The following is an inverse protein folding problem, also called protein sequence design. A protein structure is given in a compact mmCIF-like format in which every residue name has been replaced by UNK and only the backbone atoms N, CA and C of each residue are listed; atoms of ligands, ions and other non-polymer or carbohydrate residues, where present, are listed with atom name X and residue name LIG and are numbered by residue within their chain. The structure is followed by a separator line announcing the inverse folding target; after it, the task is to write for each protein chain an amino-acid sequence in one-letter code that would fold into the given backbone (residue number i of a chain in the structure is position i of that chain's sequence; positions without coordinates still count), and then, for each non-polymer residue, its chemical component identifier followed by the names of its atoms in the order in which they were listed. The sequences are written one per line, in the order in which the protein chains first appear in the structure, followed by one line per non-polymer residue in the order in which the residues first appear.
data_IF_937997966437
#
_entry.id   IF_937997966437
#
_cell.length_a   1.000
_cell.length_b   1.000
_cell.length_c   1.000
_cell.angle_alpha   90.00
_cell.angle_beta   90.00
_cell.angle_gamma   90.00
#
_symmetry.space_group_name_H-M   'P 1'
#
loop_
_entity.id
_entity.type
_entity.pdbx_description
1 polymer ?
#
# COMPACT_ATOMS: atom_id res chain seq x y z
N UNK A 1 -12.70 -48.37 56.19
CA UNK A 1 -12.01 -48.02 55.08
C UNK A 1 -12.50 -49.43 54.13
N UNK A 2 -13.59 -49.37 53.80
CA UNK A 2 -14.42 -50.49 53.27
C UNK A 2 -13.97 -50.62 51.61
N UNK A 3 -13.77 -51.69 51.12
CA UNK A 3 -13.16 -52.06 49.65
C UNK A 3 -13.50 -51.63 48.50
N UNK A 4 -14.82 -50.70 48.88
CA UNK A 4 -15.64 -49.63 47.88
C UNK A 4 -15.12 -48.32 47.51
N UNK A 5 -14.20 -48.18 48.79
CA UNK A 5 -13.61 -46.76 49.25
C UNK A 5 -12.29 -47.47 48.26
N UNK A 6 -11.84 -48.11 48.58
CA UNK A 6 -10.33 -48.60 48.09
C UNK A 6 -10.53 -48.25 46.52
N UNK A 7 -11.42 -49.36 46.02
CA UNK A 7 -11.68 -49.28 44.61
C UNK A 7 -12.51 -48.11 43.56
N UNK A 8 -12.84 -46.96 44.43
CA UNK A 8 -12.97 -45.72 43.95
C UNK A 8 -12.07 -45.04 43.52
N UNK A 9 -11.01 -44.94 44.86
CA UNK A 9 -9.96 -44.29 44.58
C UNK A 9 -8.51 -44.47 43.82
N UNK A 10 -9.20 -46.02 42.93
CA UNK A 10 -8.14 -46.62 42.06
C UNK A 10 -8.34 -46.72 40.67
N UNK A 11 -9.95 -46.32 40.50
CA UNK A 11 -10.44 -45.72 39.46
C UNK A 11 -10.51 -44.35 38.97
N UNK A 12 -10.10 -43.52 40.18
CA UNK A 12 -9.75 -41.93 39.98
C UNK A 12 -8.21 -41.87 39.96
N UNK A 13 -7.63 -42.71 40.40
CA UNK A 13 -6.01 -42.55 39.81
C UNK A 13 -6.05 -43.03 38.58
N UNK A 14 -6.32 -44.11 38.04
CA UNK A 14 -6.43 -44.57 36.70
C UNK A 14 -6.82 -43.78 35.77
N UNK A 15 -7.77 -43.11 36.19
CA UNK A 15 -8.62 -42.21 35.06
C UNK A 15 -7.95 -40.79 35.02
N UNK A 16 -7.17 -40.43 36.20
CA UNK A 16 -6.28 -38.93 36.34
C UNK A 16 -4.81 -39.69 35.70
N UNK A 17 -4.14 -40.88 35.69
CA UNK A 17 -3.00 -41.35 34.94
C UNK A 17 -3.35 -41.32 33.58
N UNK A 18 -4.43 -42.01 33.29
CA UNK A 18 -5.11 -41.92 31.28
C UNK A 18 -5.09 -40.87 30.82
N UNK A 19 -5.54 -39.32 31.49
CA UNK A 19 -5.85 -37.92 31.36
C UNK A 19 -4.01 -37.46 31.00
N UNK A 20 -3.41 -37.29 32.01
CA UNK A 20 -2.26 -37.21 32.41
C UNK A 20 -1.03 -38.07 30.64
N UNK A 21 -1.38 -39.12 30.61
CA UNK A 21 -1.12 -39.47 29.24
C UNK A 21 -1.61 -39.53 28.57
N UNK A 22 -2.55 -38.87 28.35
CA UNK A 22 -2.93 -38.44 26.96
C UNK A 22 -2.75 -36.52 26.38
N UNK A 23 -2.75 -36.50 27.74
CA UNK A 23 -1.20 -34.61 27.73
C UNK A 23 -0.60 -35.30 27.06
N UNK A 24 0.33 -36.25 27.48
CA UNK A 24 1.76 -35.92 26.76
C UNK A 24 1.49 -36.48 25.17
N UNK A 25 0.96 -37.29 25.40
CA UNK A 25 0.82 -37.70 24.02
C UNK A 25 0.25 -36.99 22.50
N UNK A 26 -0.65 -35.86 23.50
CA UNK A 26 -0.84 -34.59 22.85
C UNK A 26 0.21 -33.51 22.30
N UNK A 27 1.21 -33.37 23.51
CA UNK A 27 2.35 -32.43 23.33
C UNK A 27 2.99 -33.13 22.29
N UNK A 28 3.35 -34.33 22.13
CA UNK A 28 4.48 -35.19 21.47
C UNK A 28 3.92 -34.64 19.95
N UNK A 29 2.34 -34.92 19.80
CA UNK A 29 1.45 -34.52 18.44
C UNK A 29 2.01 -33.36 17.54
N UNK A 30 1.47 -32.51 19.13
CA UNK A 30 1.44 -30.68 18.43
C UNK A 30 3.07 -30.65 18.30
N UNK A 31 4.14 -31.07 19.22
CA UNK A 31 5.32 -30.47 19.08
C UNK A 31 5.91 -29.80 18.02
N UNK A 32 5.27 -30.19 16.73
CA UNK A 32 5.97 -29.46 15.38
C UNK A 32 4.82 -28.66 14.84
N UNK A 33 3.57 -28.19 15.72
CA UNK A 33 2.84 -27.65 15.27
C UNK A 33 2.86 -26.17 16.09
N UNK A 34 3.65 -24.71 15.47
CA UNK A 34 3.63 -23.67 15.93
C UNK A 34 2.43 -22.81 16.32
N UNK A 35 1.66 -23.27 16.92
CA UNK A 35 0.13 -22.49 17.02
C UNK A 35 0.00 -23.50 18.44
N UNK A 36 0.59 -24.71 18.45
CA UNK A 36 0.57 -25.60 19.55
C UNK A 36 1.08 -24.95 21.00
N UNK A 37 0.10 -24.80 22.25
CA UNK A 37 1.18 -24.77 23.69
C UNK A 37 1.97 -26.00 24.13
N UNK A 38 2.25 -25.88 25.35
CA UNK A 38 2.45 -27.17 25.55
C UNK A 38 1.31 -27.21 26.92
N UNK A 39 1.50 -28.50 27.04
CA UNK A 39 0.13 -28.67 28.66
C UNK A 39 0.66 -29.25 29.83
N UNK A 40 0.51 -28.97 30.87
CA UNK A 40 0.53 -29.52 31.69
C UNK A 40 -0.19 -29.70 32.83
N UNK A 41 -0.46 -31.46 32.71
CA UNK A 41 -1.22 -31.68 33.53
C UNK A 41 -1.24 -32.23 35.25
N UNK A 42 -1.48 -31.32 36.55
CA UNK A 42 -1.59 -31.57 37.29
C UNK A 42 -2.46 -31.60 37.87
N UNK A 43 -2.56 -33.03 39.02
CA UNK A 43 -3.52 -32.75 40.22
C UNK A 43 -3.82 -31.99 40.93
N UNK A 44 -5.10 -31.66 41.13
CA UNK A 44 -5.82 -30.69 41.65
C UNK A 44 -6.61 -31.07 42.91
N UNK A 45 -6.91 -30.57 43.81
CA UNK A 45 -7.50 -31.15 44.69
C UNK A 45 -8.99 -30.23 45.11
N UNK A 46 -10.00 -31.04 44.59
CA UNK A 46 -11.02 -30.36 44.28
C UNK A 46 -12.53 -30.66 45.79
N UNK A 47 -13.30 -29.83 45.50
CA UNK A 47 -14.26 -29.84 47.01
C UNK A 47 -14.39 -31.36 47.47
N UNK A 48 -14.45 -31.34 48.99
CA UNK A 48 -14.66 -32.79 49.83
C UNK A 48 -13.48 -34.07 49.33
N UNK A 49 -11.69 -33.23 48.81
CA UNK A 49 -11.12 -34.11 48.91
C UNK A 49 -10.90 -34.89 47.65
N UNK A 50 -11.69 -34.59 47.05
CA UNK A 50 -11.66 -35.16 45.20
C UNK A 50 -10.35 -35.06 44.43
N UNK A 51 -9.68 -35.72 43.99
CA UNK A 51 -8.73 -35.46 43.32
C UNK A 51 -9.34 -35.65 41.60
N UNK A 52 -9.13 -34.19 41.16
CA UNK A 52 -8.58 -33.76 39.37
C UNK A 52 -7.26 -33.33 38.66
N UNK A 53 -7.60 -34.01 37.04
CA UNK A 53 -6.35 -33.40 36.49
C UNK A 53 -6.68 -32.16 35.81
N UNK A 54 -6.38 -30.89 36.55
CA UNK A 54 -6.41 -29.68 36.37
C UNK A 54 -5.42 -29.84 34.65
N UNK A 55 -5.32 -29.01 33.23
CA UNK A 55 -4.77 -28.73 32.37
C UNK A 55 -4.36 -27.34 32.17
N UNK A 56 -3.18 -26.78 32.03
CA UNK A 56 -2.87 -25.40 32.02
C UNK A 56 -2.03 -25.49 30.77
N UNK A 57 -2.34 -24.42 30.00
CA UNK A 57 -1.22 -24.39 28.97
C UNK A 57 -0.14 -23.43 29.14
N UNK A 58 1.40 -23.81 29.05
CA UNK A 58 1.95 -22.61 28.85
C UNK A 58 2.25 -22.28 27.70
N UNK A 59 1.65 -21.07 28.13
CA UNK A 59 1.56 -19.56 27.09
C UNK A 59 1.83 -18.27 27.77
N UNK A 60 2.00 -17.23 27.45
CA UNK A 60 2.48 -16.31 27.76
C UNK A 60 1.66 -15.24 27.02
N UNK A 61 0.81 -14.34 27.64
CA UNK A 61 -0.21 -13.57 27.52
C UNK A 61 0.93 -12.39 27.01
N UNK A 62 1.59 -11.79 28.06
CA UNK A 62 2.11 -10.62 27.15
C UNK A 62 3.23 -10.88 26.29
N UNK A 63 4.27 -11.69 25.85
CA UNK A 63 4.43 -12.24 24.78
C UNK A 63 3.75 -12.34 23.42
N UNK A 64 2.72 -12.99 23.36
CA UNK A 64 1.80 -13.34 22.62
C UNK A 64 1.43 -11.87 22.19
N UNK A 65 0.85 -10.96 22.82
CA UNK A 65 0.32 -9.16 22.25
C UNK A 65 1.54 -9.00 22.20
N UNK A 66 2.54 -8.92 22.41
CA UNK A 66 3.94 -8.01 21.91
C UNK A 66 3.96 -8.84 19.93
N UNK A 67 3.86 -10.53 20.13
CA UNK A 67 4.07 -11.13 19.13
C UNK A 67 2.76 -10.43 17.82
N UNK A 68 1.79 -10.37 18.34
CA UNK A 68 0.43 -9.40 17.20
C UNK A 68 0.90 -8.07 16.65
N UNK A 69 1.31 -7.50 17.89
CA UNK A 69 1.68 -5.92 17.52
C UNK A 69 3.19 -6.03 16.53
N UNK A 70 4.20 -6.79 16.85
CA UNK A 70 5.15 -6.82 15.59
C UNK A 70 4.60 -7.58 14.70
N UNK A 71 3.83 -8.24 14.07
CA UNK A 71 3.50 -9.64 12.95
C UNK A 71 3.08 -8.49 12.64
N UNK A 72 2.05 -7.57 12.87
CA UNK A 72 1.03 -6.46 12.23
C UNK A 72 2.48 -5.25 11.79
N UNK A 73 2.78 -5.03 12.52
CA UNK A 73 3.98 -3.45 11.78
C UNK A 73 4.63 -4.29 11.16
N UNK A 74 5.19 -5.40 10.85
CA UNK A 74 6.03 -5.89 9.57
C UNK A 74 5.33 -6.31 8.93
N UNK A 75 3.89 -6.81 8.70
CA UNK A 75 3.50 -6.89 7.62
C UNK A 75 2.75 -5.65 6.75
N UNK A 76 2.42 -4.28 7.27
CA UNK A 76 2.57 -3.51 7.16
C UNK A 76 3.68 -2.64 6.08
N UNK A 77 5.10 -2.87 7.09
CA UNK A 77 6.10 -2.85 6.64
C UNK A 77 6.81 -3.12 5.49
N UNK A 78 6.43 -5.09 5.00
CA UNK A 78 6.59 -5.52 3.83
C UNK A 78 5.39 -4.88 2.76
N UNK A 79 4.56 -5.06 2.80
CA UNK A 79 3.74 -4.69 2.16
C UNK A 79 3.90 -2.59 1.63
N UNK A 80 4.31 -2.16 2.33
CA UNK A 80 5.08 -0.84 1.55
C UNK A 80 6.16 -1.18 0.48
N UNK A 81 7.13 -1.91 1.28
CA UNK A 81 8.52 -1.98 0.18
C UNK A 81 8.30 -2.96 -0.92
N UNK A 82 7.15 -3.54 -0.59
CA UNK A 82 6.81 -4.50 -2.00
C UNK A 82 6.06 -3.33 -2.80
N UNK A 83 5.56 -2.41 -2.32
CA UNK A 83 5.03 -1.39 -3.28
C UNK A 83 5.91 -0.57 -4.27
N UNK A 84 7.03 0.14 -2.97
CA UNK A 84 7.95 1.08 -3.17
C UNK A 84 9.13 0.41 -4.15
N UNK A 85 9.05 -0.92 -3.96
CA UNK A 85 10.07 -1.60 -4.67
C UNK A 85 9.72 -1.50 -6.27
N UNK A 86 8.14 -1.78 -6.25
CA UNK A 86 7.81 -1.80 -7.63
C UNK A 86 8.28 -0.44 -8.69
N UNK A 87 7.80 1.24 -7.50
CA UNK A 87 8.31 2.31 -8.13
C UNK A 87 9.48 2.61 -8.08
N UNK A 88 10.70 1.74 -7.51
CA UNK A 88 11.83 1.80 -7.81
C UNK A 88 12.56 1.27 -9.05
N UNK A 89 11.57 0.09 -9.21
CA UNK A 89 12.23 -0.83 -10.46
C UNK A 89 12.12 -0.14 -12.14
N UNK A 90 10.96 1.31 -12.19
CA UNK A 90 10.93 2.04 -12.72
C UNK A 90 12.13 2.32 -13.39
N UNK A 91 13.09 3.05 -12.55
CA UNK A 91 14.16 3.41 -12.71
C UNK A 91 15.72 2.86 -12.37
N UNK A 92 15.18 1.60 -12.26
CA UNK A 92 16.44 1.02 -11.78
C UNK A 92 17.62 0.58 -12.98
N UNK A 93 16.99 0.52 -14.15
CA UNK A 93 17.89 0.07 -15.33
C UNK A 93 19.16 1.38 -15.34
N UNK A 94 20.23 0.42 -16.24
CA UNK A 94 21.58 1.27 -16.35
C UNK A 94 21.92 3.01 -15.76
N UNK A 95 21.87 2.66 -14.25
CA UNK A 95 22.39 3.50 -13.35
C UNK A 95 21.76 4.83 -13.59
N UNK A 96 20.19 4.40 -13.23
CA UNK A 96 19.38 5.54 -13.37
C UNK A 96 19.17 5.91 -14.36
N UNK A 97 19.72 5.84 -15.95
CA UNK A 97 19.65 6.70 -16.49
C UNK A 97 18.26 6.93 -17.38
N UNK A 98 17.15 5.98 -17.07
CA UNK A 98 16.09 6.11 -17.61
C UNK A 98 15.13 7.15 -16.40
N UNK A 99 15.80 7.47 -14.99
CA UNK A 99 15.24 8.51 -14.74
C UNK A 99 14.58 9.72 -15.40
N UNK A 100 13.85 10.39 -14.62
CA UNK A 100 13.41 12.06 -14.81
C UNK A 100 14.30 13.04 -14.59
N UNK A 101 14.91 12.75 -13.71
CA UNK A 101 16.26 13.67 -13.40
C UNK A 101 17.24 13.47 -14.67
N UNK A 102 17.75 12.22 -14.76
CA UNK A 102 18.92 11.79 -16.26
C UNK A 102 18.47 12.34 -17.12
N UNK A 103 16.91 11.93 -17.65
CA UNK A 103 16.35 12.12 -19.04
C UNK A 103 16.28 14.12 -18.73
N UNK A 104 16.14 14.91 -17.90
CA UNK A 104 16.22 16.57 -17.93
C UNK A 104 17.92 16.70 -18.10
N UNK A 105 18.60 15.77 -17.61
CA UNK A 105 19.97 16.26 -18.26
C UNK A 105 20.52 16.06 -19.30
N UNK A 106 19.94 15.29 -20.03
CA UNK A 106 19.98 14.53 -21.17
C UNK A 106 19.45 16.20 -22.41
N UNK A 107 18.68 16.03 -21.95
CA UNK A 107 17.47 17.32 -22.89
C UNK A 107 18.64 18.51 -22.61
N UNK A 108 18.97 18.78 -21.35
CA UNK A 108 20.00 19.81 -21.09
C UNK A 108 21.12 19.87 -21.76
N UNK A 109 21.76 18.42 -21.78
CA UNK A 109 22.96 18.69 -22.99
C UNK A 109 22.83 18.20 -24.60
N UNK A 110 21.56 18.05 -24.73
CA UNK A 110 21.21 18.01 -26.15
C UNK A 110 21.02 19.32 -26.54
N UNK A 111 20.51 20.41 -25.65
CA UNK A 111 20.30 21.52 -25.85
C UNK A 111 21.40 22.64 -25.96
N UNK A 112 22.14 22.39 -25.45
CA UNK A 112 23.58 23.31 -24.97
C UNK A 112 24.61 22.53 -26.75
N UNK A 113 24.35 21.53 -26.80
CA UNK A 113 24.81 20.92 -28.46
C UNK A 113 24.28 21.35 -29.52
N UNK A 114 23.04 21.92 -29.06
CA UNK A 114 22.67 22.33 -30.62
C UNK A 114 22.39 24.07 -30.60
N UNK A 115 22.26 24.40 -29.33
CA UNK A 115 22.74 25.80 -28.91
C UNK A 115 24.26 26.20 -29.55
N UNK A 116 25.05 25.30 -29.65
CA UNK A 116 26.57 25.59 -30.20
C UNK A 116 26.57 25.52 -31.82
N UNK A 117 25.36 25.17 -32.36
CA UNK A 117 25.45 24.96 -33.86
C UNK A 117 24.13 24.74 -34.14
N UNK A 118 23.18 25.60 -33.59
CA UNK A 118 21.40 25.85 -34.19
C UNK A 118 21.12 26.11 -35.23
N UNK A 119 21.97 26.55 -36.75
CA UNK A 119 21.92 25.86 -37.92
C UNK A 119 21.92 23.76 -38.39
N UNK A 120 22.69 23.44 -37.23
CA UNK A 120 22.51 22.05 -37.90
C UNK A 120 20.89 21.51 -37.27
N UNK A 121 20.31 20.98 -38.29
CA UNK A 121 18.77 20.11 -37.71
C UNK A 121 19.11 19.22 -37.52
N UNK A 122 20.02 18.21 -37.67
CA UNK A 122 20.14 16.87 -36.94
C UNK A 122 20.63 17.41 -35.48
N UNK A 123 20.92 18.35 -35.18
CA UNK A 123 21.27 18.21 -33.78
C UNK A 123 20.17 18.93 -33.20
N UNK A 124 19.25 19.71 -33.95
CA UNK A 124 17.61 19.89 -33.55
C UNK A 124 16.54 18.65 -33.29
N UNK A 125 17.13 17.22 -34.20
CA UNK A 125 16.25 16.81 -34.26
C UNK A 125 16.24 15.46 -33.17
N UNK A 126 18.06 15.48 -33.39
CA UNK A 126 18.48 14.89 -31.57
C UNK A 126 17.66 15.34 -30.24
N UNK A 127 17.54 16.45 -30.46
CA UNK A 127 16.87 17.34 -28.97
C UNK A 127 15.54 16.72 -28.83
N UNK A 128 14.55 16.87 -30.05
CA UNK A 128 13.23 16.47 -30.26
C UNK A 128 12.92 15.03 -29.86
N UNK A 129 14.09 14.13 -30.19
CA UNK A 129 14.46 12.76 -30.12
C UNK A 129 14.28 12.73 -28.04
N UNK A 130 15.27 13.42 -27.50
CA UNK A 130 15.43 13.31 -26.10
C UNK A 130 13.80 13.83 -25.25
N UNK A 131 13.97 15.04 -25.95
CA UNK A 131 12.53 15.15 -25.63
C UNK A 131 11.47 14.60 -25.68
N UNK A 132 11.05 13.40 -26.41
CA UNK A 132 10.27 12.33 -26.54
C UNK A 132 10.27 11.76 -26.06
N UNK A 133 11.66 10.84 -25.60
CA UNK A 133 11.88 9.81 -24.06
C UNK A 133 11.80 10.46 -22.64
N UNK A 134 11.76 11.80 -22.87
CA UNK A 134 11.51 12.42 -21.72
C UNK A 134 10.30 12.06 -21.55
N UNK A 135 9.67 13.18 -22.40
CA UNK A 135 7.85 12.47 -21.99
C UNK A 135 7.33 11.13 -21.62
N UNK A 136 7.87 10.28 -22.82
CA UNK A 136 7.40 8.94 -22.82
C UNK A 136 7.54 8.22 -21.52
N UNK A 137 8.68 8.19 -20.92
CA UNK A 137 9.44 7.77 -19.54
C UNK A 137 7.97 8.52 -17.93
N UNK A 138 8.12 10.35 -18.44
CA UNK A 138 6.64 10.28 -17.63
C UNK A 138 5.34 9.50 -18.11
N UNK A 139 4.86 9.65 -18.61
CA UNK A 139 3.76 9.09 -19.30
C UNK A 139 3.72 7.51 -18.74
N UNK A 140 5.20 6.67 -18.66
CA UNK A 140 5.07 5.51 -18.15
C UNK A 140 5.04 5.72 -16.87
N UNK A 141 5.80 6.60 -16.43
CA UNK A 141 5.49 6.58 -14.49
C UNK A 141 4.25 7.08 -14.39
N UNK A 142 3.65 7.66 -14.88
CA UNK A 142 2.53 7.83 -14.52
C UNK A 142 1.59 6.30 -14.79
N UNK A 143 1.76 5.81 -15.83
CA UNK A 143 0.77 4.46 -16.01
C UNK A 143 1.29 3.04 -14.83
N UNK A 144 2.21 3.37 -14.72
CA UNK A 144 2.85 2.58 -13.33
C UNK A 144 2.42 2.66 -12.00
N UNK A 145 2.36 4.23 -11.52
CA UNK A 145 1.42 4.56 -10.28
C UNK A 145 0.26 3.99 -10.65
N UNK A 146 -0.63 4.22 -11.68
CA UNK A 146 -2.15 4.25 -11.52
C UNK A 146 -2.02 2.82 -11.60
N UNK A 147 -1.03 1.89 -12.05
CA UNK A 147 -1.42 0.46 -12.19
C UNK A 147 -0.72 0.04 -10.61
N UNK A 148 0.28 0.63 -9.99
CA UNK A 148 0.41 0.22 -8.43
C UNK A 148 -1.06 0.40 -7.48
N UNK A 149 -1.77 1.36 -7.96
CA UNK A 149 -2.99 2.27 -7.17
C UNK A 149 -4.14 1.32 -7.77
N UNK A 150 -4.00 0.98 -8.71
CA UNK A 150 -5.24 -0.05 -9.08
C UNK A 150 -4.99 -1.07 -8.53
N UNK A 151 -4.04 -1.78 -8.51
CA UNK A 151 -3.30 -3.28 -7.56
C UNK A 151 -3.67 -2.94 -6.52
N UNK A 152 -3.30 -1.95 -5.58
CA UNK A 152 -3.74 -1.68 -3.93
C UNK A 152 -4.79 -1.69 -3.46
N UNK A 153 -5.90 -0.88 -4.58
CA UNK A 153 -7.63 -1.41 -4.28
C UNK A 153 -7.94 -2.74 -4.70
N UNK A 154 -7.43 -3.43 -5.36
CA UNK A 154 -7.93 -5.01 -5.39
C UNK A 154 -7.48 -5.55 -4.05
N UNK A 155 -6.32 -5.04 -3.86
CA UNK A 155 -5.81 -6.14 -2.73
C UNK A 155 -6.01 -5.70 -1.51
N UNK A 156 -6.53 -4.45 -1.08
CA UNK A 156 -7.39 -4.28 -0.20
C UNK A 156 -8.83 -4.70 -0.05
N UNK A 157 -9.74 -5.00 -1.28
CA UNK A 157 -10.71 -6.12 -0.87
C UNK A 157 -10.45 -7.13 -0.49
N UNK A 158 -9.57 -7.51 -1.21
CA UNK A 158 -9.12 -9.02 -0.63
C UNK A 158 -8.93 -9.17 0.88
N UNK A 159 -7.59 -8.20 1.52
CA UNK A 159 -7.83 -8.15 2.74
C UNK A 159 -9.03 -8.15 3.64
N UNK A 160 -9.81 -7.27 2.85
CA UNK A 160 -11.65 -6.78 3.51
C UNK A 160 -11.92 -8.30 3.59
N UNK A 161 -12.02 -9.10 2.56
CA UNK A 161 -12.44 -10.36 2.66
C UNK A 161 -12.32 -11.18 3.66
N UNK A 162 -10.64 -11.47 3.62
CA UNK A 162 -9.89 -12.04 4.26
C UNK A 162 -9.94 -11.75 5.91
N UNK A 163 -10.31 -10.48 6.55
CA UNK A 163 -10.14 -10.45 7.80
C UNK A 163 -12.17 -10.66 8.16
N UNK A 164 -12.91 -10.96 7.19
CA UNK A 164 -13.91 -10.92 7.39
C UNK A 164 -14.04 -12.41 7.87
N UNK A 165 -13.48 -13.33 6.93
CA UNK A 165 -13.68 -14.63 7.25
C UNK A 165 -12.73 -14.86 8.62
N UNK A 166 -11.97 -14.91 8.57
CA UNK A 166 -10.95 -14.78 9.97
C UNK A 166 -12.06 -14.26 11.27
N UNK A 167 -12.12 -13.39 11.00
CA UNK A 167 -13.49 -12.56 12.35
C UNK A 167 -14.61 -13.50 12.71
N UNK A 168 -14.95 -14.23 11.27
CA UNK A 168 -16.46 -15.02 11.77
C UNK A 168 -15.65 -16.79 11.94
N UNK A 169 -14.29 -17.15 11.98
CA UNK A 169 -13.68 -17.83 12.22
C UNK A 169 -13.76 -17.88 13.88
N UNK A 170 -13.47 -17.06 14.42
CA UNK A 170 -12.79 -16.63 15.53
C UNK A 170 -14.09 -16.22 16.57
N UNK A 171 -15.23 -15.89 16.40
CA UNK A 171 -16.29 -15.92 16.48
C UNK A 171 -16.71 -17.38 16.93
N UNK A 172 -16.70 -17.97 16.11
CA UNK A 172 -16.82 -19.78 16.48
C UNK A 172 -16.00 -20.47 17.34
N UNK A 173 -14.81 -20.32 17.06
CA UNK A 173 -13.87 -20.61 17.94
C UNK A 173 -14.25 -20.01 19.31
N UNK A 174 -14.74 -18.58 19.41
CA UNK A 174 -14.40 -17.66 20.89
C UNK A 174 -15.50 -18.05 21.68
N UNK A 175 -16.46 -18.90 20.86
CA UNK A 175 -17.65 -19.34 21.55
C UNK A 175 -17.58 -20.89 21.74
N UNK A 176 -16.88 -21.53 21.68
CA UNK A 176 -16.40 -23.07 21.49
C UNK A 176 -15.48 -22.91 23.30
N UNK A 177 -15.11 -21.45 22.96
CA UNK A 177 -14.08 -21.48 24.36
C UNK A 177 -14.94 -21.17 25.49
N UNK A 178 -15.75 -20.17 25.39
CA UNK A 178 -16.71 -19.76 26.75
C UNK A 178 -17.89 -20.62 26.56
N UNK A 179 -18.07 -21.47 25.66
CA UNK A 179 -19.23 -22.62 26.48
C UNK A 179 -18.28 -23.57 26.93
N UNK A 180 -16.95 -24.04 26.26
CA UNK A 180 -16.08 -25.10 27.12
C UNK A 180 -16.18 -25.05 28.46
N UNK A 181 -15.52 -23.40 28.87
CA UNK A 181 -15.23 -22.63 30.03
C UNK A 181 -16.17 -23.10 31.39
N UNK A 182 -17.78 -22.25 30.45
CA UNK A 182 -18.38 -22.45 31.62
C UNK A 182 -19.32 -23.82 32.21
N UNK A 183 -19.21 -24.92 30.92
CA UNK A 183 -19.31 -26.63 31.57
C UNK A 183 -17.93 -26.57 32.18
N UNK A 184 -16.90 -25.98 32.64
CA UNK A 184 -15.63 -26.63 33.11
C UNK A 184 -15.17 -27.67 31.85
N UNK A 185 -15.26 -27.82 30.88
CA UNK A 185 -14.50 -28.75 30.31
C UNK A 185 -12.86 -28.15 29.99
N UNK A 186 -12.02 -29.20 29.04
CA UNK A 186 -10.87 -28.77 28.95
C UNK A 186 -11.08 -28.12 27.46
N UNK A 187 -10.60 -26.64 27.13
CA UNK A 187 -10.53 -25.54 25.99
C UNK A 187 -9.48 -25.91 25.35
N UNK A 188 -8.20 -26.32 25.76
CA UNK A 188 -7.01 -25.61 25.55
C UNK A 188 -6.69 -25.71 23.70
N UNK A 189 -7.53 -26.99 23.34
CA UNK A 189 -7.42 -27.19 21.81
C UNK A 189 -8.02 -25.84 21.45
N UNK A 190 -9.77 -25.44 21.66
CA UNK A 190 -9.89 -24.18 21.25
C UNK A 190 -9.00 -22.89 21.56
N UNK A 191 -9.07 -22.35 22.44
CA UNK A 191 -7.51 -21.27 22.65
C UNK A 191 -6.52 -21.38 22.08
N UNK A 192 -5.85 -22.41 21.73
CA UNK A 192 -4.67 -22.42 20.48
C UNK A 192 -5.09 -22.40 19.51
N UNK A 193 -6.37 -22.21 18.78
CA UNK A 193 -7.35 -22.03 17.17
C UNK A 193 -7.28 -20.90 17.41
N UNK A 194 -7.75 -20.24 18.37
CA UNK A 194 -8.36 -18.82 18.76
C UNK A 194 -7.00 -17.82 18.58
N UNK A 195 -5.92 -18.46 19.52
CA UNK A 195 -4.72 -17.74 19.10
C UNK A 195 -3.99 -17.74 17.38
N UNK A 196 -4.19 -18.67 17.35
CA UNK A 196 -3.79 -18.84 15.71
C UNK A 196 -4.76 -17.78 14.91
N UNK A 197 -5.81 -17.89 15.06
CA UNK A 197 -6.91 -16.94 14.34
C UNK A 197 -6.08 -15.35 14.52
N UNK A 198 -6.31 -15.13 15.74
CA UNK A 198 -5.52 -13.90 16.13
C UNK A 198 -4.22 -13.69 15.17
N UNK A 199 -3.42 -14.25 15.57
CA UNK A 199 -2.05 -14.21 14.40
C UNK A 199 -1.90 -14.05 13.07
N UNK A 200 -2.96 -14.70 12.55
CA UNK A 200 -3.33 -14.43 11.12
C UNK A 200 -3.91 -13.25 11.17
N UNK A 201 -4.92 -12.22 11.83
CA UNK A 201 -5.77 -11.38 11.57
C UNK A 201 -4.51 -10.31 11.74
N UNK A 202 -3.87 -10.63 12.85
CA UNK A 202 -2.58 -9.16 13.24
C UNK A 202 -1.95 -9.11 12.27
N UNK A 203 -1.89 -9.73 10.80
CA UNK A 203 -0.89 -9.82 9.91
C UNK A 203 -1.78 -9.25 8.84
N UNK A 204 -3.37 -8.77 8.60
CA UNK A 204 -3.80 -8.07 8.06
C UNK A 204 -4.39 -6.43 8.34
N UNK A 205 -4.56 -6.74 9.84
CA UNK A 205 -4.90 -5.18 10.40
C UNK A 205 -4.67 -4.95 11.48
N UNK A 206 -3.90 -3.99 11.98
CA UNK A 206 -3.67 -4.02 13.79
C UNK A 206 -4.43 -4.26 14.16
N UNK A 207 -4.15 -5.22 15.82
CA UNK A 207 -5.64 -5.31 16.55
C UNK A 207 -5.03 -5.08 18.21
N UNK A 208 -5.81 -5.09 18.74
CA UNK A 208 -5.88 -4.84 20.38
C UNK A 208 -7.05 -6.01 20.62
N UNK A 209 -6.50 -6.75 21.83
CA UNK A 209 -7.32 -7.30 22.43
C UNK A 209 -7.52 -7.65 24.04
N UNK A 210 -9.21 -7.56 24.27
CA UNK A 210 -9.33 -7.71 26.14
C UNK A 210 -10.03 -9.17 26.47
N UNK A 211 -9.54 -9.29 27.26
CA UNK A 211 -10.22 -10.83 27.93
C UNK A 211 -11.15 -10.48 29.04
N UNK A 212 -12.61 -11.01 28.97
CA UNK A 212 -13.35 -10.70 29.84
C UNK A 212 -13.76 -12.08 30.44
N UNK A 213 -15.14 -11.93 31.24
CA UNK A 213 -14.98 -13.18 31.68
C UNK A 213 -15.96 -14.63 31.43
N UNK A 214 -15.30 -15.89 31.64
CA UNK A 214 -15.56 -16.87 30.92
C UNK A 214 -14.50 -17.12 29.74
N UNK A 215 -12.94 -16.61 29.96
CA UNK A 215 -12.44 -16.65 28.42
C UNK A 215 -13.22 -15.84 27.24
N UNK A 216 -13.80 -14.99 27.52
CA UNK A 216 -14.42 -14.10 26.27
C UNK A 216 -13.43 -13.36 26.18
N UNK A 217 -13.57 -12.79 24.49
CA UNK A 217 -12.40 -12.08 23.84
C UNK A 217 -13.32 -10.66 23.09
N UNK A 218 -12.71 -9.59 23.38
CA UNK A 218 -13.19 -8.54 22.58
C UNK A 218 -12.28 -7.93 21.58
N UNK A 219 -12.30 -7.96 20.20
CA UNK A 219 -10.93 -6.55 19.29
C UNK A 219 -11.14 -5.80 19.47
N UNK A 220 -10.79 -5.22 19.14
CA UNK A 220 -10.26 -3.71 18.71
C UNK A 220 -9.14 -3.54 17.58
N UNK A 221 -9.66 -2.74 16.37
CA UNK A 221 -8.41 -2.55 15.09
C UNK A 221 -7.78 -1.20 16.41
N UNK A 222 -6.81 -0.95 15.84
CA UNK A 222 -5.39 -0.27 16.61
C UNK A 222 -6.10 1.53 16.78
N UNK A 223 -6.88 1.78 15.92
CA UNK A 223 -7.64 3.16 15.59
C UNK A 223 -8.42 2.81 16.78
N UNK A 224 -8.92 2.13 17.38
CA UNK A 224 -9.82 2.23 18.58
C UNK A 224 -11.25 1.22 17.86
N UNK A 225 -11.41 1.58 16.69
CA UNK A 225 -12.88 0.75 16.18
C UNK A 225 -12.94 -0.82 16.26
N UNK A 226 -14.61 -1.05 16.95
CA UNK A 226 -14.63 -2.21 17.88
C UNK A 226 -14.78 -3.35 16.37
N UNK A 227 -14.03 -4.37 16.16
CA UNK A 227 -13.97 -5.33 15.37
C UNK A 227 -14.60 -6.96 15.64
N UNK A 228 -14.53 -7.18 16.89
CA UNK A 228 -15.33 -8.61 17.55
C UNK A 228 -15.92 -8.05 18.65
N UNK A 229 -17.02 -8.22 19.29
CA UNK A 229 -17.57 -8.20 21.15
C UNK A 229 -18.60 -9.07 21.02
N UNK A 230 -19.46 -9.52 20.81
CA UNK A 230 -19.79 -10.63 20.82
C UNK A 230 -20.03 -11.64 19.42
N UNK A 231 -20.44 -10.87 18.53
CA UNK A 231 -20.46 -10.57 17.16
C UNK A 231 -19.50 -10.47 16.30
N UNK A 232 -19.14 -10.82 15.46
CA UNK A 232 -18.03 -10.31 14.09
C UNK A 232 -18.56 -9.00 13.43
N UNK A 233 -18.00 -7.73 13.77
CA UNK A 233 -18.54 -6.53 12.47
C UNK A 233 -18.22 -6.62 11.76
N UNK A 234 -18.85 -6.46 10.81
CA UNK A 234 -18.66 -6.17 8.78
C UNK A 234 -17.62 -5.29 8.65
N UNK A 235 -16.55 -5.72 8.44
CA UNK A 235 -15.69 -4.58 7.37
C UNK A 235 -16.06 -4.32 6.17
N UNK A 236 -16.30 -3.49 5.66
CA UNK A 236 -16.70 -3.27 4.25
C UNK A 236 -16.04 -2.47 3.51
N UNK A 237 -15.55 -2.74 2.20
CA UNK A 237 -14.66 -1.77 1.29
C UNK A 237 -15.71 -2.02 -0.08
N UNK A 238 -15.74 -1.04 -0.90
CA UNK A 238 -16.10 -1.09 -2.21
C UNK A 238 -15.32 -0.61 -3.01
N UNK A 239 -14.74 -1.66 -4.17
CA UNK A 239 -13.80 -1.60 -4.95
C UNK A 239 -13.89 -0.26 -5.62
N UNK A 240 -13.08 0.43 -6.18
CA UNK A 240 -13.02 1.24 -7.38
C UNK A 240 -12.85 0.42 -8.59
N UNK A 241 -13.62 1.04 -9.29
CA UNK A 241 -13.83 0.59 -10.83
C UNK A 241 -12.24 0.99 -11.62
N UNK A 242 -11.65 2.08 -11.48
CA UNK A 242 -10.37 2.41 -12.11
C UNK A 242 -10.44 3.78 -10.76
N UNK A 243 -9.15 3.36 -10.62
CA UNK A 243 -8.30 4.84 -9.85
C UNK A 243 -7.35 5.50 -10.74
N UNK A 244 -8.41 6.84 -11.28
CA UNK A 244 -7.08 8.11 -12.01
C UNK A 244 -6.56 9.01 -11.27
N UNK A 245 -5.84 9.64 -12.03
CA UNK A 245 -5.04 10.82 -11.46
C UNK A 245 -5.70 11.87 -10.52
N UNK A 246 -5.72 11.84 -9.13
CA UNK A 246 -6.53 13.13 -8.59
C UNK A 246 -7.86 12.75 -8.31
N UNK A 247 -8.39 11.19 -8.33
CA UNK A 247 -9.33 10.55 -7.66
C UNK A 247 -8.93 9.68 -6.48
N UNK A 248 -9.36 10.23 -5.46
CA UNK A 248 -9.15 9.75 -3.93
C UNK A 248 -9.76 8.01 -4.18
N UNK A 249 -9.38 7.38 -3.51
CA UNK A 249 -9.95 5.62 -2.93
C UNK A 249 -10.98 5.78 -2.24
N UNK A 250 -11.85 4.78 -2.44
CA UNK A 250 -13.07 4.84 -1.53
C UNK A 250 -12.07 4.14 0.19
N UNK A 251 -13.00 4.85 1.28
CA UNK A 251 -12.86 4.21 2.63
C UNK A 251 -13.04 3.08 2.72
N UNK A 252 -12.09 2.11 3.47
CA UNK A 252 -12.92 1.19 4.69
C UNK A 252 -13.57 1.26 5.49
N UNK A 253 -14.80 0.75 5.74
CA UNK A 253 -15.06 1.32 7.20
C UNK A 253 -15.52 -0.27 7.96
N UNK A 254 -16.19 -0.02 9.19
CA UNK A 254 -16.19 -0.97 10.25
C UNK A 254 -18.00 -0.53 10.88
N UNK A 255 -19.01 -1.11 10.57
CA UNK A 255 -20.39 -0.96 10.35
C UNK A 255 -20.66 0.92 10.00
N UNK A 256 -20.01 1.17 9.34
CA UNK A 256 -19.93 2.57 8.56
C UNK A 256 -18.98 4.08 9.45
N UNK A 257 -18.23 3.02 9.85
CA UNK A 257 -17.37 4.12 10.91
C UNK A 257 -15.74 3.71 9.85
N UNK A 258 -15.49 5.08 9.16
CA UNK A 258 -13.80 4.89 8.18
C UNK A 258 -12.80 4.26 9.35
N UNK A 259 -11.82 3.30 8.98
CA UNK A 259 -10.77 2.84 9.41
C UNK A 259 -9.98 3.77 9.69
N UNK A 260 -9.96 4.81 9.15
CA UNK A 260 -9.02 6.18 8.89
C UNK A 260 -8.94 6.53 10.10
N UNK A 261 -8.14 7.21 11.08
CA UNK A 261 -8.10 8.46 11.54
C UNK A 261 -7.61 9.55 12.05
N UNK A 262 -7.89 11.24 11.06
CA UNK A 262 -7.29 12.04 10.76
C UNK A 262 -5.97 12.94 12.01
N UNK A 263 -6.96 12.48 13.23
CA UNK A 263 -5.72 12.76 14.07
C UNK A 263 -4.28 11.91 14.59
N UNK A 264 -3.95 10.74 14.03
CA UNK A 264 -3.04 10.38 14.56
C UNK A 264 -2.09 9.86 13.89
N UNK A 265 -1.08 10.02 14.33
CA UNK A 265 0.31 10.14 13.22
C UNK A 265 0.56 8.80 12.26
N UNK A 266 0.47 7.32 12.39
CA UNK A 266 -0.48 6.54 11.58
C UNK A 266 -1.97 6.54 11.12
N UNK A 267 -2.69 6.98 10.26
CA UNK A 267 -4.08 7.04 10.48
C UNK A 267 -4.41 6.22 9.89
N UNK A 268 -3.86 5.04 9.33
CA UNK A 268 -4.63 4.02 9.03
C UNK A 268 -4.02 3.00 9.61
N UNK A 269 -3.57 2.89 10.78
CA UNK A 269 -2.76 1.85 12.09
C UNK A 269 -1.94 0.82 11.18
N UNK A 270 -1.50 -0.63 11.80
CA UNK A 270 -0.57 -1.74 10.95
C UNK A 270 -1.11 -2.72 10.55
N UNK A 271 -0.91 -3.48 10.20
CA UNK A 271 -1.05 -4.30 8.91
C UNK A 271 -1.01 -4.73 7.70
N UNK A 272 -1.70 -5.27 6.76
CA UNK A 272 -0.95 -5.48 5.05
C UNK A 272 -2.03 -4.57 5.04
N UNK A 273 -3.38 -4.45 5.47
CA UNK A 273 -4.68 -3.27 4.55
C UNK A 273 -3.91 -1.69 5.66
N UNK A 274 -3.49 -1.11 6.29
CA UNK A 274 -3.01 -0.32 6.62
C UNK A 274 -1.83 -0.05 5.49
N UNK A 275 -1.12 -0.89 5.30
CA UNK A 275 0.39 -0.69 4.29
C UNK A 275 -0.28 -0.32 2.96
N UNK A 276 -1.82 -1.11 2.35
CA UNK A 276 -1.79 -0.59 1.03
C UNK A 276 -2.73 0.41 0.93
N UNK A 277 -3.36 0.66 1.99
CA UNK A 277 -4.34 2.15 1.91
C UNK A 277 -3.04 3.11 2.13
N UNK A 278 -1.64 3.18 2.67
CA UNK A 278 -0.72 4.57 2.35
C UNK A 278 -0.07 4.55 1.45
N UNK A 279 0.04 3.15 0.67
CA UNK A 279 0.24 3.00 -0.80
C UNK A 279 -0.61 3.76 -1.68
N UNK A 280 -1.98 3.50 -1.66
CA UNK A 280 -2.84 4.22 -2.81
C UNK A 280 -3.02 5.36 -2.39
N UNK A 281 -2.99 5.89 -1.39
CA UNK A 281 -3.73 7.11 -0.82
C UNK A 281 -2.99 8.13 -0.62
N UNK A 282 -1.44 7.98 0.15
CA UNK A 282 -0.73 8.99 0.07
C UNK A 282 0.79 8.39 -0.65
N UNK A 283 1.60 7.29 -0.64
CA UNK A 283 2.54 7.18 -1.52
C UNK A 283 2.65 7.55 -3.17
N UNK A 284 1.31 6.67 -3.31
CA UNK A 284 1.63 6.60 -4.67
C UNK A 284 1.10 7.96 -5.19
N UNK A 285 0.08 8.76 -4.70
CA UNK A 285 -0.46 10.20 -5.29
C UNK A 285 0.57 11.06 -4.93
N UNK A 286 1.26 11.16 -4.15
CA UNK A 286 2.66 11.97 -3.71
C UNK A 286 3.36 11.97 -4.91
N UNK A 287 3.54 10.57 -5.28
CA UNK A 287 4.27 10.46 -6.23
C UNK A 287 4.20 10.77 -7.64
N UNK A 288 2.68 10.53 -8.26
CA UNK A 288 2.09 11.29 -9.13
C UNK A 288 2.15 12.59 -9.14
N UNK A 289 2.02 13.56 -8.13
CA UNK A 289 2.47 14.80 -8.08
C UNK A 289 3.21 15.16 -8.12
N UNK A 290 4.46 14.42 -8.05
CA UNK A 290 5.95 14.86 -8.38
C UNK A 290 6.23 14.71 -9.72
N UNK A 291 5.68 13.72 -10.27
CA UNK A 291 5.79 13.53 -12.31
C UNK A 291 5.10 14.59 -12.58
N UNK A 292 3.80 15.03 -11.98
CA UNK A 292 2.84 15.66 -13.14
C UNK A 292 3.67 17.08 -12.68
N UNK A 293 4.26 17.79 -11.50
CA UNK A 293 5.15 18.66 -11.29
C UNK A 293 6.32 19.13 -12.56
N UNK A 294 7.11 17.64 -12.62
CA UNK A 294 7.75 17.41 -13.92
C UNK A 294 7.60 18.03 -15.23
N UNK A 295 6.67 17.63 -15.51
CA UNK A 295 5.56 17.79 -16.88
C UNK A 295 4.88 19.05 -16.98
N UNK A 296 4.52 19.73 -15.63
CA UNK A 296 4.03 21.07 -15.69
C UNK A 296 5.18 22.45 -15.80
N UNK A 297 6.25 21.78 -15.26
CA UNK A 297 7.92 23.02 -15.45
C UNK A 297 8.09 22.65 -16.88
N UNK A 298 7.93 21.77 -17.58
CA UNK A 298 8.53 21.32 -18.53
C UNK A 298 7.84 21.57 -19.47
N UNK A 299 6.49 21.95 -19.65
CA UNK A 299 5.24 22.56 -20.39
C UNK A 299 5.53 24.10 -20.31
N UNK A 300 5.72 24.58 -19.19
CA UNK A 300 5.88 26.22 -18.38
C UNK A 300 7.14 26.28 -19.21
N UNK A 301 8.62 25.77 -18.94
CA UNK A 301 9.39 26.42 -19.62
C UNK A 301 10.19 26.55 -21.00
N UNK A 302 9.09 25.14 -21.73
CA UNK A 302 8.99 25.31 -22.99
C UNK A 302 7.70 25.98 -23.59
N UNK A 303 7.51 26.88 -23.21
CA UNK A 303 5.89 27.59 -23.59
C UNK A 303 6.43 29.01 -24.68
N UNK A 304 5.63 29.53 -25.77
CA UNK A 304 6.04 30.42 -26.50
C UNK A 304 5.48 31.44 -26.23
N UNK A 305 6.03 32.70 -26.01
CA UNK A 305 5.30 33.79 -25.66
C UNK A 305 4.67 34.71 -27.05
N UNK A 306 3.76 35.44 -27.13
CA UNK A 306 3.59 36.42 -28.18
C UNK A 306 4.27 37.53 -27.88
N UNK A 307 5.11 37.69 -29.34
CA UNK A 307 6.29 38.90 -29.52
C UNK A 307 5.70 39.77 -29.54
N UNK A 308 3.78 40.25 -29.76
CA UNK A 308 2.62 41.04 -29.82
C UNK A 308 2.62 41.70 -28.67
N UNK A 309 2.75 41.01 -27.92
CA UNK A 309 1.90 40.86 -26.40
C UNK A 309 0.26 40.90 -26.32
N UNK A 310 -0.38 40.59 -27.29
CA UNK A 310 -1.62 40.78 -27.59
C UNK A 310 -2.44 39.58 -27.22
N UNK A 311 -1.67 38.16 -27.36
CA UNK A 311 -2.12 37.01 -26.91
C UNK A 311 -1.54 36.12 -25.87
N UNK A 312 -2.09 35.59 -25.29
CA UNK A 312 -1.58 34.67 -24.17
C UNK A 312 -0.40 33.93 -24.87
N UNK A 313 0.09 33.72 -23.70
CA UNK A 313 1.49 31.90 -23.90
C UNK A 313 0.83 30.88 -23.87
N UNK A 314 1.42 30.21 -25.12
CA UNK A 314 0.82 29.07 -25.61
C UNK A 314 1.97 27.67 -24.95
N UNK A 315 1.81 26.63 -25.22
CA UNK A 315 2.97 25.79 -25.26
C UNK A 315 3.55 25.68 -26.48
N UNK A 316 4.96 24.80 -26.24
CA UNK A 316 5.86 25.09 -27.15
C UNK A 316 6.15 23.75 -27.51
N UNK A 317 7.65 23.38 -27.35
CA UNK A 317 8.38 21.99 -27.09
C UNK A 317 7.29 21.06 -26.97
N UNK A 318 7.04 20.86 -25.60
CA UNK A 318 5.90 20.33 -25.01
C UNK A 318 4.45 20.39 -25.28
N UNK A 319 3.54 19.76 -25.09
CA UNK A 319 1.74 20.04 -25.10
C UNK A 319 1.42 19.21 -23.99
N UNK A 320 0.69 19.18 -23.79
CA UNK A 320 -0.14 18.18 -22.92
C UNK A 320 -1.60 18.28 -23.14
N UNK A 321 -2.75 17.40 -22.41
CA UNK A 321 -4.65 17.26 -22.59
C UNK A 321 -4.96 18.56 -22.61
N UNK A 322 -4.74 19.68 -21.97
CA UNK A 322 -5.01 21.39 -21.92
C UNK A 322 -4.46 21.99 -23.66
N UNK A 323 -3.43 21.54 -23.86
CA UNK A 323 -2.76 22.32 -24.99
C UNK A 323 -3.62 22.90 -26.10
N UNK A 324 -4.07 24.44 -26.78
CA UNK A 324 -2.69 24.77 -26.52
C UNK A 324 -2.46 25.78 -25.24
N UNK A 325 -2.82 25.77 -24.05
CA UNK A 325 -2.93 26.83 -22.62
C UNK A 325 -1.74 25.93 -22.37
N UNK A 326 -0.84 27.16 -21.76
CA UNK A 326 -0.39 26.66 -20.76
C UNK A 326 -0.66 26.14 -19.26
N UNK A 327 0.10 25.31 -18.73
CA UNK A 327 -1.04 24.95 -17.87
C UNK A 327 -0.91 25.76 -16.13
N UNK A 328 -1.95 26.13 -15.61
CA UNK A 328 -2.29 26.95 -14.21
C UNK A 328 -1.13 26.74 -13.41
N UNK A 329 -0.82 27.69 -12.63
CA UNK A 329 0.06 27.86 -11.11
C UNK A 329 -0.43 26.81 -10.42
N UNK A 330 -1.72 25.77 -10.62
CA UNK A 330 -1.95 24.79 -9.55
C UNK A 330 -1.59 23.87 -10.07
N UNK A 331 -1.42 22.61 -9.15
CA UNK A 331 -1.06 21.34 -10.01
C UNK A 331 -1.93 20.55 -10.54
N UNK A 332 -1.59 19.96 -11.70
CA UNK A 332 -2.56 19.42 -12.95
C UNK A 332 -2.69 17.81 -12.48
N UNK A 333 -3.50 17.67 -11.94
CA UNK A 333 -3.47 16.15 -11.89
C UNK A 333 -3.62 15.05 -13.29
N UNK A 334 -2.71 14.38 -13.27
CA UNK A 334 -2.06 13.60 -14.51
C UNK A 334 -1.77 14.19 -15.63
N UNK A 335 -1.50 15.51 -15.64
CA UNK A 335 -0.59 15.97 -16.70
C UNK A 335 0.40 14.99 -17.10
N UNK A 336 1.73 14.52 -16.63
CA UNK A 336 2.66 13.27 -16.67
C UNK A 336 2.35 12.19 -17.89
N UNK A 337 0.79 12.04 -17.26
CA UNK A 337 0.48 10.48 -17.96
C UNK A 337 -0.20 11.00 -19.72
N UNK A 338 0.20 12.86 -20.11
CA UNK A 338 -0.33 13.63 -21.02
C UNK A 338 0.18 13.72 -21.89
N UNK A 339 1.66 14.17 -21.33
CA UNK A 339 2.48 14.98 -21.69
C UNK A 339 3.25 14.48 -22.97
N UNK A 340 3.12 14.99 -24.03
CA UNK A 340 3.86 14.48 -25.56
C UNK A 340 4.66 16.13 -26.19
N UNK A 341 5.90 15.65 -26.81
CA UNK A 341 6.14 16.46 -28.07
C UNK A 341 5.81 17.07 -29.06
N UNK A 342 5.25 18.36 -29.20
CA UNK A 342 4.42 19.21 -30.11
C UNK A 342 4.79 18.67 -31.33
N UNK A 343 3.65 18.17 -32.34
CA UNK A 343 3.77 18.03 -33.68
C UNK A 343 4.70 19.21 -34.43
N UNK A 344 4.34 20.17 -34.14
CA UNK A 344 5.20 21.51 -35.64
C UNK A 344 6.51 21.29 -35.30
N UNK A 345 7.15 20.81 -34.23
CA UNK A 345 8.75 20.23 -33.79
C UNK A 345 8.69 18.70 -34.62
N UNK A 346 8.12 17.77 -34.64
CA UNK A 346 8.44 16.25 -35.42
C UNK A 346 8.78 16.66 -36.27
N UNK A 347 9.66 16.33 -37.51
CA UNK A 347 10.34 16.12 -38.77
C UNK A 347 9.63 15.21 -39.37
N UNK A 348 8.83 13.83 -39.12
CA UNK A 348 8.19 12.73 -39.56
C UNK A 348 6.92 12.99 -39.78
N UNK A 349 6.05 14.42 -38.92
CA UNK A 349 4.21 14.79 -38.86
C UNK A 349 4.73 15.93 -39.63
N UNK A 350 5.55 16.27 -40.33
CA UNK A 350 5.91 17.57 -41.26
C UNK A 350 5.77 19.40 -39.99
N UNK A 351 6.47 18.43 -39.18
CA UNK A 351 7.36 19.75 -38.22
C UNK A 351 8.68 19.95 -38.55
N UNK A 352 9.03 20.58 -37.91
CA UNK A 352 10.56 21.02 -38.03
C UNK A 352 11.47 21.54 -36.69
N UNK A 353 12.51 20.81 -36.48
CA UNK A 353 13.25 21.11 -35.03
C UNK A 353 13.74 22.37 -35.22
N UNK A 354 13.66 22.90 -36.48
CA UNK A 354 13.82 24.68 -36.38
C UNK A 354 13.16 25.46 -35.35
N UNK A 355 11.96 24.49 -35.00
CA UNK A 355 10.95 25.91 -34.77
C UNK A 355 11.62 25.79 -33.14
N UNK A 356 12.74 25.13 -32.01
CA UNK A 356 13.50 25.20 -31.09
C UNK A 356 14.44 26.76 -31.38
N UNK A 357 14.84 26.67 -32.11
CA UNK A 357 15.80 28.52 -32.74
C UNK A 357 14.28 29.21 -33.03
N UNK A 358 14.11 29.46 -33.65
CA UNK A 358 12.78 30.21 -34.56
C UNK A 358 11.58 30.54 -33.99
N UNK A 359 11.10 29.65 -33.02
CA UNK A 359 9.71 29.60 -32.59
C UNK A 359 8.64 30.13 -33.58
N UNK A 360 7.35 30.22 -32.99
CA UNK A 360 6.64 30.37 -34.11
C UNK A 360 5.86 29.06 -34.23
N UNK A 361 6.18 27.88 -33.32
CA UNK A 361 4.80 26.60 -33.53
C UNK A 361 3.41 27.01 -33.11
N UNK A 362 3.13 28.24 -32.80
CA UNK A 362 1.85 28.80 -32.10
C UNK A 362 1.56 29.75 -33.65
N UNK A 363 2.28 29.93 -34.54
CA UNK A 363 2.10 31.22 -35.29
C UNK A 363 2.98 32.29 -35.77
N UNK A 364 2.89 33.20 -36.58
CA UNK A 364 3.62 34.55 -36.91
C UNK A 364 4.13 35.33 -35.40
N UNK A 365 2.82 35.12 -34.81
CA UNK A 365 3.52 36.30 -33.72
C UNK A 365 4.11 35.48 -32.78
N UNK A 366 3.99 34.41 -32.59
CA UNK A 366 5.18 33.10 -31.75
C UNK A 366 6.59 33.15 -32.14
N UNK A 367 6.77 33.74 -33.50
CA UNK A 367 8.18 33.65 -34.17
C UNK A 367 8.87 34.77 -33.12
N UNK A 368 10.15 34.48 -32.82
CA UNK A 368 11.44 35.25 -32.01
C UNK A 368 12.78 35.15 -33.49
N UNK A 369 12.67 34.25 -34.09
CA UNK A 369 13.83 34.85 -35.18
C UNK A 369 13.13 35.06 -36.47
N UNK A 370 12.91 36.21 -36.77
CA UNK A 370 11.89 36.77 -37.76
C UNK A 370 12.83 37.08 -39.10
N UNK A 371 14.21 37.20 -38.82
CA UNK A 371 15.44 37.49 -39.86
C UNK A 371 15.74 36.21 -39.94
N UNK A 372 15.40 35.13 -39.77
CA UNK A 372 16.43 33.52 -40.03
C UNK A 372 17.84 33.82 -39.33
N UNK A 373 18.38 34.75 -38.74
CA UNK A 373 19.48 34.81 -37.22
C UNK A 373 20.36 33.36 -37.44
N UNK A 374 21.24 33.36 -37.82
CA UNK A 374 21.77 31.39 -37.41
C UNK A 374 22.56 31.64 -35.96
N UNK A 375 22.67 33.15 -35.00
CA UNK A 375 23.04 32.98 -33.98
C UNK A 375 22.55 33.31 -32.72
N UNK A 376 20.88 33.02 -32.97
CA UNK A 376 19.87 33.59 -31.58
C UNK A 376 19.83 31.84 -31.25
N UNK A 377 20.26 31.88 -29.85
CA UNK A 377 20.24 30.54 -28.78
C UNK A 377 19.01 30.08 -28.23
N UNK A 378 17.89 29.71 -29.13
CA UNK A 378 17.17 29.04 -28.44
C UNK A 378 16.29 29.82 -27.88
N UNK A 379 14.62 29.85 -28.92
CA UNK A 379 13.39 31.07 -28.18
C UNK A 379 12.80 30.35 -27.13
N UNK A 380 12.71 28.96 -27.26
CA UNK A 380 11.84 27.93 -26.07
C UNK A 380 12.38 27.53 -25.13
N UNK A 381 13.18 28.41 -24.62
CA UNK A 381 13.80 27.89 -23.08
C UNK A 381 13.93 29.01 -22.09
N UNK A 382 12.62 29.59 -21.29
CA UNK A 382 13.07 30.62 -20.40
C UNK A 382 13.73 29.95 -18.85
#
# INVERSE_FOLDING_TARGET
MSLSSALLTAKSSLAATSKQTSVVSRNISGAKDADYSRRTASLVSGPYGSLYVGISRSADEAMFNRYIQSNSAASASSTLADGLDRLSALYSADNYSGSPSGLIGDLRDALQTYAASPSNSALGDSVVSVAQSLANALNDGTRQVQSLRNDADREIADSVANINDLLAKFEKANQDVVGGTRMGRDVSDYLDQRDALLKQLSGEIGITTMMRGDNDMVIFAENGVTLFETTARKVTFEQSAVLTPGVAGKAVTVDGVPLSHDTFDQPFGTGRLSGLLQLRDQIAPQYQMQLDEIARGLVTVFAESDQTGSSPDQTGLFSWSGSPAIPGAGLSAGIAGTIEVSVPFIASEGGSALLLRDGGANGANYKYNVQGAAGLVIACAR
#
